data_IF_113569101833
#
_entry.id   IF_113569101833
#
_cell.length_a   1.000
_cell.length_b   1.000
_cell.length_c   1.000
_cell.angle_alpha   90.00
_cell.angle_beta   90.00
_cell.angle_gamma   90.00
#
_symmetry.space_group_name_H-M   'P 1'
#
loop_
_entity.id
_entity.type
_entity.pdbx_description
1 polymer ?
#
# COMPACT_ATOMS: atom_id res chain seq x y z
N UNK A 1 10.97 16.60 -14.14
CA UNK A 1 10.61 16.17 -12.67
C UNK A 1 11.82 15.23 -11.99
N UNK A 2 12.08 15.29 -11.02
CA UNK A 2 13.34 14.69 -9.80
C UNK A 2 12.53 13.75 -9.79
N UNK A 3 13.02 12.34 -9.87
CA UNK A 3 12.70 11.35 -9.18
C UNK A 3 12.41 10.76 -7.91
N UNK A 4 11.58 10.25 -7.00
CA UNK A 4 11.38 10.16 -5.74
C UNK A 4 11.37 8.78 -5.21
N UNK A 5 12.05 8.56 -4.51
CA UNK A 5 11.74 7.43 -3.58
C UNK A 5 10.21 7.02 -3.19
N UNK A 6 9.63 6.23 -3.02
CA UNK A 6 7.73 6.26 -2.05
C UNK A 6 8.10 4.85 -1.92
N UNK A 7 7.43 4.52 -0.39
CA UNK A 7 7.53 3.52 0.22
C UNK A 7 5.63 3.33 0.41
N UNK A 8 5.42 1.91 -0.88
CA UNK A 8 3.94 1.48 -0.48
C UNK A 8 3.93 0.42 0.61
N UNK A 9 2.63 0.41 1.31
CA UNK A 9 2.49 -1.36 1.61
C UNK A 9 0.81 -1.98 1.33
N UNK A 10 1.14 -2.57 0.73
CA UNK A 10 0.07 -3.95 0.08
C UNK A 10 -0.42 -4.50 1.01
N UNK A 11 -1.82 -5.16 1.04
CA UNK A 11 -2.29 -5.88 1.67
C UNK A 11 -3.60 -6.62 0.69
N UNK A 12 -3.64 -7.79 0.98
CA UNK A 12 -4.96 -8.50 0.09
C UNK A 12 -5.49 -9.37 1.38
N UNK A 13 -6.80 -9.85 1.16
CA UNK A 13 -7.65 -11.10 2.19
C UNK A 13 -8.70 -11.79 1.63
N UNK A 14 -8.41 -11.17 0.17
CA UNK A 14 -9.55 -12.27 -0.64
C UNK A 14 -9.37 -13.04 -1.77
N UNK A 15 -9.65 -14.32 -2.03
CA UNK A 15 -8.87 -15.06 -2.76
C UNK A 15 -7.45 -15.26 -2.89
N UNK A 16 -7.00 -15.46 -3.70
CA UNK A 16 -5.56 -15.55 -3.88
C UNK A 16 -4.71 -14.28 -3.57
N UNK A 17 -4.59 -14.52 -2.54
CA UNK A 17 -4.06 -13.05 -1.83
C UNK A 17 -2.33 -12.75 -2.28
N UNK A 18 -1.68 -13.47 -2.22
CA UNK A 18 -0.29 -13.63 -2.61
C UNK A 18 -0.24 -13.61 -4.64
N UNK A 19 -1.22 -13.97 -5.20
CA UNK A 19 -1.45 -13.89 -7.05
C UNK A 19 -1.42 -12.20 -7.05
N UNK A 20 -2.73 -11.86 -5.99
CA UNK A 20 -3.09 -10.45 -6.03
C UNK A 20 -2.25 -9.60 -5.72
N UNK A 21 -1.39 -9.65 -4.96
CA UNK A 21 -0.36 -8.61 -4.65
C UNK A 21 0.52 -8.82 -5.76
N UNK A 22 0.72 -9.69 -6.43
CA UNK A 22 2.07 -9.90 -7.52
C UNK A 22 1.21 -9.20 -8.64
N UNK A 23 0.24 -9.44 -9.01
CA UNK A 23 -0.70 -8.61 -9.97
C UNK A 23 -0.59 -7.12 -10.06
N UNK A 24 -0.75 -6.83 -8.80
CA UNK A 24 -0.89 -5.12 -7.65
C UNK A 24 1.08 -4.63 -8.13
N UNK A 25 1.90 -5.48 -8.10
CA UNK A 25 2.86 -4.71 -8.37
C UNK A 25 3.64 -4.59 -9.72
N UNK A 26 3.26 -5.74 -10.69
CA UNK A 26 3.35 -5.58 -12.19
C UNK A 26 2.37 -4.51 -13.18
N UNK A 27 1.31 -4.09 -11.92
CA UNK A 27 0.40 -2.97 -12.20
C UNK A 27 1.36 -1.94 -11.91
N UNK A 28 2.01 -1.69 -11.23
CA UNK A 28 2.50 -0.09 -10.45
C UNK A 28 3.96 -0.53 -11.14
N UNK A 29 4.69 -1.35 -11.17
CA UNK A 29 5.55 -1.23 -12.34
C UNK A 29 5.21 -0.91 -13.51
N UNK A 30 4.55 -1.00 -14.15
CA UNK A 30 3.50 -0.45 -15.36
C UNK A 30 3.09 1.12 -15.66
N UNK A 31 2.55 1.35 -14.61
CA UNK A 31 1.85 2.72 -14.27
C UNK A 31 2.64 3.55 -13.20
N UNK A 32 3.51 3.24 -12.80
CA UNK A 32 3.50 4.46 -11.55
C UNK A 32 5.10 4.61 -11.35
N UNK A 33 5.90 3.70 -11.57
CA UNK A 33 7.45 2.81 -11.40
C UNK A 33 7.72 2.20 -11.24
N UNK A 34 9.31 2.01 -11.34
CA UNK A 34 10.24 0.93 -10.98
C UNK A 34 10.24 0.35 -9.66
N UNK A 35 9.72 -0.94 -9.21
CA UNK A 35 9.96 -1.48 -8.12
C UNK A 35 11.35 -1.66 -7.91
N UNK A 36 12.18 -0.82 -6.50
CA UNK A 36 13.57 -1.28 -6.43
C UNK A 36 14.15 -2.40 -5.33
N UNK A 37 12.81 -2.20 -4.15
CA UNK A 37 12.88 -3.60 -3.07
C UNK A 37 11.36 -4.30 -3.18
N UNK A 38 11.48 -5.24 -2.53
CA UNK A 38 10.58 -5.68 -2.07
C UNK A 38 10.51 -6.72 0.03
N UNK A 39 9.39 -6.44 0.68
CA UNK A 39 10.00 -7.67 1.99
C UNK A 39 9.18 -8.79 1.63
N UNK A 40 9.70 -9.83 2.15
CA UNK A 40 8.43 -11.03 2.44
C UNK A 40 7.66 -10.52 2.32
N UNK A 41 6.66 -11.65 2.51
CA UNK A 41 4.61 -11.53 2.82
C UNK A 41 4.54 -11.99 4.14
N UNK A 42 3.94 -11.12 4.32
CA UNK A 42 3.73 -11.17 6.07
C UNK A 42 1.85 -11.37 6.46
N UNK A 43 1.35 -12.44 6.57
CA UNK A 43 0.26 -13.41 7.03
C UNK A 43 -0.28 -12.67 8.57
N UNK A 44 -1.29 -11.78 8.41
CA UNK A 44 -1.81 -11.08 9.55
C UNK A 44 -3.24 -11.12 9.83
N UNK A 45 -3.72 -11.04 10.62
CA UNK A 45 -5.57 -10.79 11.11
C UNK A 45 -6.14 -9.50 10.86
N UNK A 46 -6.64 -9.28 10.10
CA UNK A 46 -7.59 -7.74 10.05
C UNK A 46 -7.02 -7.50 11.48
N UNK A 47 -6.91 -6.48 11.09
CA UNK A 47 -6.61 -5.20 11.91
C UNK A 47 -8.18 -3.62 12.02
N UNK A 48 -8.22 -3.38 12.81
CA UNK A 48 -9.68 -2.74 12.98
C UNK A 48 -11.27 -3.13 12.57
N UNK A 49 -10.98 -4.45 12.17
CA UNK A 49 -12.62 -4.96 12.17
C UNK A 49 -12.34 -6.60 12.34
N UNK A 50 -13.74 -7.40 12.53
CA UNK A 50 -13.13 -8.83 12.16
C UNK A 50 -13.58 -9.82 10.77
N UNK A 51 -12.96 -10.24 10.62
CA UNK A 51 -12.94 -10.80 9.61
C UNK A 51 -12.59 -12.23 9.78
N UNK A 52 -12.48 -13.55 9.26
CA UNK A 52 -12.27 -15.27 9.03
C UNK A 52 -10.86 -14.56 8.03
N UNK A 53 -10.89 -14.16 7.31
CA UNK A 53 -9.78 -13.84 6.13
C UNK A 53 -8.56 -13.21 6.83
N UNK A 54 -7.53 -13.62 6.95
CA UNK A 54 -6.18 -13.58 6.99
C UNK A 54 -5.35 -12.47 5.97
N UNK A 55 -5.30 -11.42 6.00
CA UNK A 55 -4.09 -10.52 5.16
C UNK A 55 -3.11 -10.95 4.95
N UNK A 56 -2.14 -11.25 3.41
CA UNK A 56 -1.34 -10.97 3.12
C UNK A 56 -0.88 -9.56 2.93
N UNK A 57 -0.28 -9.36 3.98
CA UNK A 57 0.89 -8.26 3.37
C UNK A 57 2.41 -8.08 2.68
N UNK A 58 2.28 -6.22 2.13
CA UNK A 58 3.74 -6.34 1.98
C UNK A 58 4.16 -5.14 1.59
N UNK A 59 5.56 -4.79 1.60
CA UNK A 59 5.99 -3.44 1.62
C UNK A 59 6.86 -3.00 0.34
N UNK A 60 6.81 -2.70 -0.38
CA UNK A 60 7.49 -2.06 -1.80
C UNK A 60 7.85 -0.89 -1.90
N UNK A 61 9.04 -0.81 -2.31
CA UNK A 61 9.53 0.63 -2.28
C UNK A 61 9.84 0.82 -3.79
N UNK A 62 9.58 1.61 -4.21
CA UNK A 62 9.21 2.09 -6.01
C UNK A 62 9.85 3.61 -5.88
N UNK A 63 10.64 3.76 -7.24
CA UNK A 63 10.62 5.60 -8.18
C UNK A 63 9.75 5.67 -8.47
N UNK A 64 9.40 6.74 -8.26
CA UNK A 64 8.64 7.37 -9.18
C UNK A 64 8.48 8.61 -9.36
N UNK A 65 8.31 9.55 -10.66
CA UNK A 65 8.10 11.16 -10.82
C UNK A 65 6.63 12.07 -10.46
N UNK A 66 5.55 10.92 -9.83
CA UNK A 66 4.57 11.33 -9.60
C UNK A 66 4.11 12.31 -8.42
N UNK A 67 3.50 13.30 -8.36
CA UNK A 67 2.93 13.94 -7.26
C UNK A 67 2.45 13.62 -6.48
N UNK A 68 2.49 13.53 -4.73
CA UNK A 68 1.27 12.86 -4.20
C UNK A 68 -0.07 12.62 -4.48
N UNK A 69 -0.52 13.51 -4.87
CA UNK A 69 -2.06 13.55 -5.58
C UNK A 69 -1.66 12.23 -6.79
N UNK A 70 -1.33 12.38 -8.20
CA UNK A 70 -0.85 11.88 -9.25
C UNK A 70 -0.60 10.30 -8.63
N UNK A 71 0.42 9.45 -7.47
CA UNK A 71 0.28 8.66 -6.92
C UNK A 71 -0.65 8.13 -6.33
N UNK A 72 -1.54 8.98 -5.35
CA UNK A 72 -3.05 8.20 -4.59
C UNK A 72 -4.07 7.44 -6.12
N UNK A 73 -4.03 8.95 -6.91
CA UNK A 73 -4.86 8.57 -8.07
C UNK A 73 -4.63 7.67 -9.06
N UNK A 74 -3.31 7.10 -9.04
CA UNK A 74 -2.63 5.88 -10.04
C UNK A 74 -3.05 4.70 -8.95
N UNK A 75 -2.99 4.68 -7.99
CA UNK A 75 -3.19 3.79 -6.38
C UNK A 75 -4.47 3.27 -6.95
N UNK A 76 -5.36 4.55 -6.77
CA UNK A 76 -6.59 4.06 -7.11
C UNK A 76 -7.41 3.38 -8.00
N UNK A 77 -6.56 3.96 -8.78
CA UNK A 77 -7.05 3.31 -10.79
C UNK A 77 -6.90 1.89 -10.60
N UNK A 78 -5.56 1.25 -10.02
CA UNK A 78 -4.83 0.05 -9.84
C UNK A 78 -5.90 -0.65 -8.91
N UNK A 79 -6.28 -0.24 -7.58
CA UNK A 79 -7.43 -0.87 -6.94
C UNK A 79 -8.50 -1.11 -7.63
N UNK A 80 -8.97 -0.14 -8.37
CA UNK A 80 -10.31 -0.35 -9.05
C UNK A 80 -9.86 -1.34 -10.36
N UNK A 81 -9.27 -1.62 -10.96
CA UNK A 81 -8.74 -2.38 -11.88
C UNK A 81 -8.94 -3.77 -11.04
N UNK A 82 -7.93 -4.09 -10.50
CA UNK A 82 -8.83 -5.52 -9.47
C UNK A 82 -9.69 -5.44 -8.85
N UNK A 83 -10.60 -4.96 -8.50
CA UNK A 83 -12.18 -5.24 -8.21
C UNK A 83 -12.56 -4.62 -7.19
N UNK A 84 -11.55 -3.30 -6.74
CA UNK A 84 -11.80 -3.07 -5.40
C UNK A 84 -12.35 -1.59 -5.92
N UNK A 85 -13.72 -1.32 -6.05
CA UNK A 85 -14.45 -0.13 -6.94
C UNK A 85 -14.95 0.83 -5.53
N UNK A 86 -15.22 0.19 -4.22
CA UNK A 86 -15.51 1.26 -3.08
C UNK A 86 -14.66 1.40 -2.09
N UNK A 87 -14.60 2.49 -1.55
CA UNK A 87 -13.34 2.89 -0.13
C UNK A 87 -14.20 2.19 0.83
N UNK A 88 -13.48 1.48 2.18
CA UNK A 88 -14.24 1.51 3.49
C UNK A 88 -15.14 2.49 3.93
N UNK A 89 -14.30 3.49 3.56
CA UNK A 89 -15.25 4.89 4.12
C UNK A 89 -16.51 5.27 3.45
N UNK A 90 -16.45 4.30 1.73
CA UNK A 90 -18.09 4.36 1.54
C UNK A 90 -19.28 3.98 2.75
N UNK A 91 -18.73 2.76 3.09
CA UNK A 91 -19.44 2.11 3.89
C UNK A 91 -19.86 2.40 5.35
N UNK A 92 -18.32 3.19 5.75
CA UNK A 92 -18.26 3.46 7.09
C UNK A 92 -17.78 2.57 8.07
N UNK A 93 -17.37 1.28 7.27
CA UNK A 93 -16.66 0.31 8.34
C UNK A 93 -15.08 -0.29 7.22
N UNK A 94 -14.59 -1.27 8.14
CA UNK A 94 -13.51 -2.02 7.00
C UNK A 94 -14.01 -3.18 6.72
N UNK A 95 -13.78 -3.41 5.56
CA UNK A 95 -13.84 -4.52 4.30
C UNK A 95 -12.81 -5.39 4.14
N UNK A 96 -12.80 -6.42 3.90
CA UNK A 96 -12.39 -7.25 2.74
C UNK A 96 -12.19 -6.94 1.10
N UNK A 97 -11.48 -7.59 1.09
CA UNK A 97 -10.49 -6.51 -0.33
C UNK A 97 -9.72 -7.20 -1.09
N UNK A 98 -9.81 -7.38 -2.02
CA UNK A 98 -9.03 -8.10 -3.07
C UNK A 98 -7.50 -7.63 -3.04
N UNK A 99 -7.60 -6.11 -2.87
CA UNK A 99 -5.91 -5.07 -3.04
C UNK A 99 -6.45 -4.23 -2.33
N UNK A 100 -5.05 -3.68 -1.43
CA UNK A 100 -5.48 -2.15 -0.62
C UNK A 100 -4.01 -1.84 -1.09
N UNK A 101 -3.64 -0.75 -1.28
CA UNK A 101 -2.32 0.14 -1.46
C UNK A 101 -2.52 1.01 -1.45
N UNK A 102 -1.56 1.51 0.54
CA UNK A 102 -1.14 2.17 1.32
C UNK A 102 -0.15 3.16 0.85
N UNK A 103 -0.05 4.49 0.73
CA UNK A 103 1.25 5.27 0.53
C UNK A 103 1.92 5.55 1.95
N UNK A 104 3.04 4.94 2.19
CA UNK A 104 3.82 5.15 3.43
C UNK A 104 4.06 6.36 3.77
N UNK A 105 5.30 6.53 2.64
CA UNK A 105 5.93 7.63 2.38
C UNK A 105 6.36 8.07 0.95
N UNK A 106 6.84 9.73 0.79
CA UNK A 106 7.15 10.03 -0.56
C UNK A 106 8.86 10.72 -0.45
N UNK A 107 9.63 9.74 -0.37
CA UNK A 107 10.78 10.53 0.05
C UNK A 107 11.01 10.82 1.03
N UNK A 108 11.36 11.92 1.72
CA UNK A 108 11.63 13.42 2.76
C UNK A 108 10.04 14.15 2.87
N UNK A 109 8.94 14.37 1.97
CA UNK A 109 7.91 15.08 2.04
C UNK A 109 7.18 14.82 3.34
N UNK A 110 6.75 15.72 3.93
CA UNK A 110 5.72 15.84 4.68
C UNK A 110 4.54 16.55 3.90
N UNK A 111 3.48 15.84 4.26
CA UNK A 111 2.60 16.40 3.00
C UNK A 111 1.32 16.30 3.82
N UNK A 112 0.19 16.96 3.83
CA UNK A 112 -1.09 16.89 4.33
C UNK A 112 -2.20 17.22 3.78
N UNK A 113 -3.44 16.73 2.64
CA UNK A 113 -4.79 17.37 2.91
C UNK A 113 -5.73 16.44 3.16
N UNK A 114 -6.82 16.89 2.90
CA UNK A 114 -8.08 16.12 3.10
C UNK A 114 -7.83 15.13 2.22
N UNK A 115 -7.52 14.38 1.20
CA UNK A 115 -7.40 13.01 1.23
C UNK A 115 -5.92 12.29 0.98
N UNK A 116 -5.17 12.89 1.91
CA UNK A 116 -3.53 12.53 1.92
C UNK A 116 -3.00 13.31 2.69
N UNK A 117 -2.39 12.13 3.76
CA UNK A 117 -1.17 12.10 4.74
C UNK A 117 0.06 11.96 4.64
N UNK A 118 0.69 11.99 4.54
CA UNK A 118 2.15 11.93 4.33
C UNK A 118 3.46 12.29 5.71
N UNK A 119 4.51 11.27 6.03
CA UNK A 119 4.18 10.00 6.44
C UNK A 119 2.42 9.58 6.75
N UNK A 120 2.44 8.52 6.46
CA UNK A 120 1.19 7.92 6.87
C UNK A 120 1.46 7.81 8.27
N UNK A 121 0.59 8.05 9.30
CA UNK A 121 0.65 8.46 10.54
C UNK A 121 0.07 6.95 11.40
N UNK A 122 -0.86 6.42 10.91
CA UNK A 122 -1.24 4.51 11.37
C UNK A 122 -0.45 3.80 11.34
N UNK A 123 0.31 3.68 9.77
CA UNK A 123 1.32 2.64 9.57
C UNK A 123 2.83 2.88 9.86
N UNK A 124 3.22 4.52 10.49
CA UNK A 124 4.68 4.51 10.87
C UNK A 124 4.23 4.22 12.43
N UNK A 125 3.17 4.73 13.26
CA UNK A 125 2.76 4.86 14.79
C UNK A 125 2.21 3.40 15.30
N UNK A 126 1.03 2.86 14.74
CA UNK A 126 0.16 2.46 15.33
C UNK A 126 -0.30 0.88 15.00
N UNK A 127 0.63 0.56 13.42
CA UNK A 127 0.22 -0.90 12.75
C UNK A 127 1.54 -1.95 13.07
N UNK A 128 1.37 -3.08 14.30
CA UNK A 128 2.94 -3.37 13.97
C UNK A 128 3.44 -4.17 13.40
N UNK A 129 2.17 -4.55 12.31
CA UNK A 129 2.50 -5.19 10.84
C UNK A 129 3.26 -4.41 10.35
N UNK A 130 2.78 -2.84 10.11
CA UNK A 130 3.35 -2.45 8.90
C UNK A 130 4.88 -1.62 9.25
N UNK A 131 4.82 -2.09 10.84
CA UNK A 131 6.61 -1.39 11.04
C UNK A 131 7.23 -2.51 11.09
N UNK A 132 7.08 -3.80 11.09
CA UNK A 132 7.91 -5.09 10.99
C UNK A 132 8.50 -4.87 9.33
N UNK A 133 7.67 -4.88 8.68
CA UNK A 133 7.84 -4.45 7.16
C UNK A 133 8.45 -3.64 6.59
N UNK A 134 8.25 -2.39 7.32
CA UNK A 134 9.30 -1.15 7.02
C UNK A 134 10.83 -1.08 7.83
N UNK A 135 10.63 -2.15 8.51
CA UNK A 135 12.14 -2.07 8.99
C UNK A 135 13.13 -3.47 8.17
N UNK A 136 11.93 -4.49 7.62
CA UNK A 136 13.11 -5.23 6.75
C UNK A 136 13.35 -4.64 5.29
N UNK A 137 12.32 -3.53 5.15
CA UNK A 137 12.75 -2.49 3.82
C UNK A 137 14.04 -1.86 3.58
N UNK A 138 14.34 -1.66 5.51
CA UNK A 138 15.68 -0.31 5.53
C UNK A 138 16.54 -1.06 5.81
N UNK A 139 16.66 -2.54 5.95
CA UNK A 139 17.21 -3.50 6.42
C UNK A 139 18.05 -4.21 5.10
N UNK A 140 17.65 -3.88 3.92
CA UNK A 140 18.23 -4.73 2.58
C UNK A 140 18.95 -3.71 1.94
N UNK A 141 19.72 -2.89 2.70
CA UNK A 141 20.70 -2.22 1.97
C UNK A 141 22.29 -2.14 1.62
#
# INVERSE_FOLDING_TARGET
MSKRNAVLLLGSNIGDRKKNIEIAISLIEKKIGKIEKKTFFLKTKPVEFVSNNYFCNIAVSIKTVLSPHGLLEKIKDIEKMMGRTKDSIFWGEYQDRIIDIDIVNLGDLVFKSNRLELPHSKHTYERSFSKELLEDLKSKI
#
